data_IF_397698013175
#
_entry.id   IF_397698013175
#
_cell.length_a   1.000
_cell.length_b   1.000
_cell.length_c   1.000
_cell.angle_alpha   90.00
_cell.angle_beta   90.00
_cell.angle_gamma   90.00
#
_symmetry.space_group_name_H-M   'P 1'
#
loop_
_entity.id
_entity.type
_entity.pdbx_description
1 polymer ?
#
# COMPACT_ATOMS: atom_id res chain seq x y z
N UNK A 1 -18.37 -10.49 -11.60
CA UNK A 1 -16.79 -9.99 -10.86
C UNK A 1 -17.27 -9.73 -9.25
N UNK A 2 -19.01 -9.57 -8.82
CA UNK A 2 -19.16 -9.77 -7.26
C UNK A 2 -19.29 -10.15 -6.47
N UNK A 3 -19.42 -11.48 -7.38
CA UNK A 3 -19.17 -13.02 -6.36
C UNK A 3 -18.01 -13.37 -6.15
N UNK A 4 -16.52 -12.98 -6.58
CA UNK A 4 -15.54 -13.03 -6.52
C UNK A 4 -14.78 -12.18 -5.43
N UNK A 5 -15.10 -11.22 -4.71
CA UNK A 5 -14.63 -10.30 -4.25
C UNK A 5 -15.08 -10.32 -2.92
N UNK A 6 -15.70 -11.88 -2.44
CA UNK A 6 -16.04 -11.51 -1.31
C UNK A 6 -17.35 -10.18 -0.65
N UNK A 7 -17.56 -10.51 0.65
CA UNK A 7 -18.79 -9.86 1.05
C UNK A 7 -17.96 -8.25 1.45
N UNK A 8 -18.45 -7.01 1.12
CA UNK A 8 -18.06 -6.02 0.38
C UNK A 8 -17.80 -5.07 1.88
N UNK A 9 -18.54 -5.72 2.97
CA UNK A 9 -18.40 -4.97 4.36
C UNK A 9 -17.31 -5.59 4.81
N UNK A 10 -16.94 -6.75 4.51
CA UNK A 10 -15.46 -7.09 5.26
C UNK A 10 -14.34 -6.66 4.50
N UNK A 11 -14.69 -6.07 3.50
CA UNK A 11 -13.57 -5.40 2.90
C UNK A 11 -12.91 -4.20 3.56
N UNK A 12 -11.48 -4.53 4.01
CA UNK A 12 -10.99 -3.45 5.36
C UNK A 12 -9.61 -3.33 4.96
N UNK A 13 -8.57 -2.43 5.64
CA UNK A 13 -7.26 -1.92 4.58
C UNK A 13 -6.42 -2.67 5.02
N UNK A 14 -6.49 -4.33 5.52
CA UNK A 14 -5.46 -5.56 4.90
C UNK A 14 -5.56 -5.69 3.60
N UNK A 15 -6.65 -5.44 3.26
CA UNK A 15 -6.96 -6.12 1.62
C UNK A 15 -6.02 -5.10 0.50
N UNK A 16 -5.71 -4.08 0.90
CA UNK A 16 -5.19 -3.40 -0.11
C UNK A 16 -3.34 -3.13 0.28
N UNK A 17 -3.08 -3.75 1.33
CA UNK A 17 -1.92 -4.50 1.66
C UNK A 17 -1.52 -5.84 0.94
N UNK A 18 -2.52 -6.95 1.18
CA UNK A 18 -2.71 -7.91 0.36
C UNK A 18 -2.17 -7.36 -1.59
N UNK A 19 -3.23 -6.70 -2.08
CA UNK A 19 -3.60 -6.18 -3.67
C UNK A 19 -2.08 -5.54 -4.04
N UNK A 20 -1.24 -4.59 -3.21
CA UNK A 20 0.35 -3.74 -3.18
C UNK A 20 0.93 -4.80 -3.10
N UNK A 21 1.49 -5.74 -2.28
CA UNK A 21 2.07 -6.94 -2.07
C UNK A 21 2.23 -7.80 -3.21
N UNK A 22 1.00 -7.90 -3.60
CA UNK A 22 1.19 -8.80 -4.90
C UNK A 22 1.51 -8.06 -6.18
N UNK A 23 0.94 -6.65 -6.40
CA UNK A 23 1.64 -5.97 -7.11
C UNK A 23 3.33 -6.20 -7.05
N UNK A 24 3.79 -6.13 -5.83
CA UNK A 24 5.41 -5.85 -5.59
C UNK A 24 5.77 -6.69 -5.69
N UNK A 25 5.35 -8.47 -5.84
CA UNK A 25 5.58 -9.50 -6.07
C UNK A 25 5.83 -10.12 -7.63
N UNK A 26 5.13 -9.69 -8.51
CA UNK A 26 5.08 -9.56 -9.62
C UNK A 26 6.15 -8.83 -10.33
N UNK A 27 6.45 -7.75 -9.54
CA UNK A 27 7.94 -7.10 -10.00
C UNK A 27 9.05 -7.51 -9.86
N UNK A 28 9.31 -8.33 -8.60
CA UNK A 28 10.28 -8.81 -8.62
C UNK A 28 10.10 -10.02 -9.36
N UNK A 29 9.22 -11.15 -9.93
CA UNK A 29 9.33 -12.10 -10.71
C UNK A 29 9.58 -11.45 -11.61
N UNK A 30 9.12 -10.65 -12.75
CA UNK A 30 9.59 -9.61 -13.91
C UNK A 30 10.98 -9.23 -14.10
N UNK A 31 11.54 -8.91 -12.51
CA UNK A 31 12.82 -8.84 -12.74
C UNK A 31 14.13 -9.46 -12.59
N UNK A 32 13.54 -10.29 -12.02
CA UNK A 32 14.24 -11.89 -11.99
C UNK A 32 14.21 -12.81 -13.20
N UNK A 33 13.39 -12.81 -14.29
CA UNK A 33 13.07 -13.95 -15.40
C UNK A 33 12.29 -14.87 -14.65
N UNK A 34 11.44 -15.02 -13.80
CA UNK A 34 10.96 -16.29 -12.72
C UNK A 34 12.01 -16.48 -12.34
N UNK A 35 13.57 -16.56 -11.87
CA UNK A 35 14.59 -16.93 -11.38
C UNK A 35 14.40 -17.09 -10.22
N UNK A 36 14.97 -17.75 -9.35
CA UNK A 36 14.22 -17.54 -7.77
C UNK A 36 16.15 -17.06 -7.31
N UNK A 37 15.85 -15.52 -7.59
CA UNK A 37 16.85 -14.82 -7.16
C UNK A 37 16.69 -13.89 -6.07
N UNK A 38 16.89 -14.54 -4.53
CA UNK A 38 16.45 -13.13 -3.98
C UNK A 38 16.85 -11.73 -3.57
N UNK A 39 18.15 -11.69 -4.20
CA UNK A 39 18.56 -10.70 -3.82
C UNK A 39 18.41 -10.13 -5.20
N UNK A 40 18.56 -10.09 -6.05
CA UNK A 40 18.10 -9.18 -7.25
C UNK A 40 16.52 -8.80 -7.05
N UNK A 41 16.00 -9.54 -6.98
CA UNK A 41 14.00 -9.47 -6.85
C UNK A 41 14.05 -8.07 -5.35
N UNK A 42 14.84 -8.12 -4.67
CA UNK A 42 14.34 -7.44 -3.41
C UNK A 42 15.24 -5.84 -4.25
N UNK A 43 16.44 -6.41 -4.37
CA UNK A 43 17.11 -4.83 -5.11
C UNK A 43 16.26 -4.20 -5.52
N UNK A 44 15.44 -5.12 -6.74
CA UNK A 44 14.48 -4.26 -7.74
C UNK A 44 13.51 -3.74 -7.28
N UNK A 45 13.01 -3.98 -6.22
CA UNK A 45 12.27 -3.32 -6.05
C UNK A 45 12.13 -1.76 -5.10
N UNK A 46 13.42 -1.77 -4.34
CA UNK A 46 13.49 -0.95 -3.87
C UNK A 46 14.06 0.78 -4.97
N UNK A 47 12.82 1.85 -4.12
CA UNK A 47 12.53 2.94 -5.06
C UNK A 47 10.79 2.79 -5.58
N UNK A 48 10.48 1.44 -5.64
CA UNK A 48 9.78 1.35 -6.92
C UNK A 48 8.29 1.98 -6.51
N UNK A 49 7.61 2.77 -7.35
CA UNK A 49 6.35 3.61 -7.75
C UNK A 49 5.50 3.13 -7.79
N UNK A 50 4.45 3.20 -7.49
CA UNK A 50 2.86 3.63 -8.34
C UNK A 50 1.42 3.94 -7.84
N UNK A 51 0.28 3.61 -7.95
CA UNK A 51 -0.56 4.10 -7.61
C UNK A 51 -1.11 3.37 -7.33
N UNK A 52 -1.54 3.06 -6.01
CA UNK A 52 -2.18 1.91 -5.32
C UNK A 52 -3.51 2.45 -5.18
N UNK A 53 -4.83 1.67 -4.73
CA UNK A 53 -6.08 1.96 -4.58
C UNK A 53 -6.22 3.04 -3.54
N UNK A 54 -4.91 3.15 -2.11
CA UNK A 54 -4.81 3.71 -1.17
C UNK A 54 -4.41 5.48 -1.66
N UNK A 55 -3.54 5.53 -2.47
CA UNK A 55 -2.57 6.50 -2.87
C UNK A 55 -1.41 6.24 -3.83
N UNK A 56 -1.13 7.34 -4.01
CA UNK A 56 0.24 6.96 -4.68
C UNK A 56 1.59 6.83 -3.72
N UNK A 57 2.75 5.55 -4.04
CA UNK A 57 3.16 5.48 -2.86
C UNK A 57 4.58 4.74 -3.21
N UNK A 58 5.33 4.34 -2.63
CA UNK A 58 6.72 4.55 -3.02
C UNK A 58 7.12 3.25 -1.91
N UNK A 59 8.60 2.07 -2.47
CA UNK A 59 9.13 1.43 -1.51
C UNK A 59 10.06 2.04 -1.12
N UNK A 60 10.75 2.93 0.07
CA UNK A 60 11.67 3.42 0.27
C UNK A 60 13.22 2.68 0.47
N UNK A 61 13.86 3.17 -0.29
CA UNK A 61 15.14 1.76 -0.74
C UNK A 61 16.45 1.35 0.40
N UNK A 62 16.09 2.64 1.85
CA UNK A 62 16.87 2.51 2.53
C UNK A 62 16.25 1.37 3.76
N UNK A 63 14.90 1.12 4.04
CA UNK A 63 14.63 0.85 5.23
C UNK A 63 13.60 -0.38 4.33
N UNK A 64 12.94 0.48 3.19
CA UNK A 64 12.39 -1.35 2.87
C UNK A 64 11.07 -0.85 3.33
N UNK A 65 10.72 0.25 3.69
CA UNK A 65 9.05 0.77 3.96
C UNK A 65 8.51 1.02 3.02
N UNK A 66 7.23 1.00 3.10
CA UNK A 66 6.33 1.78 2.41
C UNK A 66 5.96 3.18 2.83
N UNK A 67 6.69 4.29 1.85
CA UNK A 67 6.08 5.65 1.84
C UNK A 67 4.87 6.25 1.23
N UNK A 68 3.98 6.48 1.84
CA UNK A 68 2.04 6.45 1.61
C UNK A 68 1.66 7.87 2.21
N UNK A 69 0.60 8.16 1.51
CA UNK A 69 0.05 9.51 1.88
C UNK A 69 -0.88 8.72 3.65
N UNK A 70 -0.88 9.85 4.26
CA UNK A 70 -1.78 9.36 5.62
C UNK A 70 -2.65 10.55 5.44
N UNK A 71 -4.31 9.80 5.63
CA UNK A 71 -5.70 10.48 6.06
C UNK A 71 -6.22 10.57 7.30
N UNK A 72 -6.12 11.77 7.40
CA UNK A 72 -7.23 12.42 8.58
C UNK A 72 -8.50 12.09 8.44
N UNK A 73 -9.18 11.30 8.87
CA UNK A 73 -10.89 10.89 8.42
C UNK A 73 -11.90 11.14 9.77
N UNK A 74 -13.14 11.39 9.29
CA UNK A 74 -14.31 11.30 9.81
C UNK A 74 -15.15 10.65 9.40
N UNK A 75 -16.03 9.91 10.23
CA UNK A 75 -16.94 8.88 9.85
C UNK A 75 -18.18 9.48 9.91
N UNK A 76 -18.61 9.76 8.26
CA UNK A 76 -19.96 10.01 7.69
C UNK A 76 -21.11 8.82 7.04
N UNK A 77 -22.32 9.28 7.04
CA UNK A 77 -23.39 8.51 6.89
C UNK A 77 -23.62 8.78 5.40
N UNK A 78 -22.97 7.87 4.18
CA UNK A 78 -23.85 7.75 2.91
C UNK A 78 -25.37 7.88 2.70
N UNK A 79 -25.73 8.24 1.36
CA UNK A 79 -27.10 7.96 0.95
C UNK A 79 -27.89 6.96 0.81
N UNK A 80 -26.92 5.66 1.18
CA UNK A 80 -27.27 4.42 1.26
C UNK A 80 -27.69 4.03 2.50
N UNK A 81 -27.07 4.78 3.39
CA UNK A 81 -27.30 4.79 5.27
C UNK A 81 -26.06 4.21 5.45
N UNK A 82 -25.24 3.90 5.19
CA UNK A 82 -24.14 3.22 5.34
C UNK A 82 -22.81 4.22 6.26
N UNK A 83 -22.44 3.82 6.77
CA UNK A 83 -21.32 4.55 7.25
C UNK A 83 -19.83 4.17 6.59
N UNK A 84 -19.27 5.58 6.34
CA UNK A 84 -17.93 5.69 5.55
C UNK A 84 -16.64 6.22 6.25
N UNK A 85 -16.08 6.36 6.18
CA UNK A 85 -14.43 6.66 6.27
C UNK A 85 -14.33 8.14 5.21
N UNK A 86 -14.66 9.37 5.73
CA UNK A 86 -14.18 10.22 4.57
C UNK A 86 -12.79 10.95 4.87
N UNK A 87 -12.33 10.98 4.35
CA UNK A 87 -10.67 11.48 4.03
C UNK A 87 -10.72 13.09 4.20
N UNK A 88 -10.58 13.81 4.77
CA UNK A 88 -10.95 15.45 5.31
C UNK A 88 -9.91 15.85 5.39
N UNK A 89 -8.57 15.44 5.48
CA UNK A 89 -6.79 16.03 5.20
C UNK A 89 -5.84 14.95 4.75
N UNK A 90 -4.88 15.07 3.69
CA UNK A 90 -3.94 14.57 3.72
C UNK A 90 -2.89 15.12 4.16
N UNK A 91 -1.96 14.14 4.47
CA UNK A 91 -0.44 14.22 4.71
C UNK A 91 0.33 13.54 3.63
N UNK A 92 0.72 14.13 2.55
CA UNK A 92 1.43 13.00 1.87
C UNK A 92 3.52 12.75 2.20
N UNK A 93 2.87 11.45 1.54
CA UNK A 93 4.21 10.88 1.25
C UNK A 93 5.10 10.73 2.42
N UNK A 94 4.47 10.02 3.57
CA UNK A 94 4.94 9.94 4.85
C UNK A 94 5.89 8.83 4.63
N UNK A 95 6.84 8.31 5.41
CA UNK A 95 7.75 7.47 5.58
C UNK A 95 7.24 6.66 7.27
N UNK A 96 7.60 5.54 7.58
CA UNK A 96 7.73 5.47 9.00
C UNK A 96 8.69 6.40 10.21
N UNK A 97 7.77 7.02 10.40
CA UNK A 97 8.21 7.53 12.14
C UNK A 97 8.86 7.20 12.87
N UNK A 98 8.87 5.49 13.12
CA UNK A 98 9.50 5.02 14.22
C UNK A 98 11.18 4.47 13.91
N UNK A 99 11.35 4.31 12.11
CA UNK A 99 12.47 3.80 12.20
C UNK A 99 13.78 5.40 11.29
N UNK A 100 12.48 6.44 11.22
CA UNK A 100 13.14 7.64 11.08
C UNK A 100 13.65 8.15 12.41
N UNK A 101 13.09 8.19 13.93
CA UNK A 101 13.58 8.20 15.04
C UNK A 101 14.74 7.33 15.61
N UNK A 102 15.10 5.98 15.00
CA UNK A 102 16.66 5.13 15.39
C UNK A 102 17.21 5.67 14.39
N UNK A 103 17.66 6.40 13.58
CA UNK A 103 18.53 6.90 12.81
C UNK A 103 19.34 8.26 13.22
N UNK A 104 18.66 8.80 14.85
CA UNK A 104 19.44 10.01 15.39
C UNK A 104 19.99 9.51 16.07
#
# INVERSE_FOLDING_TARGET
>A
AQKAIGNPAELSFPAVGAFDGMHVIAKMIEATGGKQDAAKAVEAVKGLSWTSPRGPVTIDPASRHITQNIYLRSVEKGADGKYFNKEIQTFEKQGDPGLAFAKK
#
